data_IF_911088634800
#
_entry.id   IF_911088634800
#
_cell.length_a   1.000
_cell.length_b   1.000
_cell.length_c   1.000
_cell.angle_alpha   90.00
_cell.angle_beta   90.00
_cell.angle_gamma   90.00
#
_symmetry.space_group_name_H-M   'P 1'
#
loop_
_entity.id
_entity.type
_entity.pdbx_description
1 polymer ?
#
# COMPACT_ATOMS: atom_id res chain seq x y z
N UNK A 1 8.82 -14.97 -13.58
CA UNK A 1 10.00 -14.43 -12.77
C UNK A 1 9.00 -13.71 -11.68
N UNK A 2 9.45 -13.75 -10.37
CA UNK A 2 9.04 -13.01 -9.53
C UNK A 2 9.71 -12.29 -8.48
N UNK A 3 9.54 -11.08 -7.80
CA UNK A 3 10.39 -10.21 -6.94
C UNK A 3 9.46 -10.10 -5.77
N UNK A 4 9.91 -10.04 -4.72
CA UNK A 4 9.53 -9.77 -3.54
C UNK A 4 9.80 -9.50 -2.03
N UNK A 5 9.19 -8.42 -1.43
CA UNK A 5 9.71 -7.50 -0.62
C UNK A 5 8.89 -7.13 0.27
N UNK A 6 9.27 -7.39 1.81
CA UNK A 6 8.59 -7.18 3.06
C UNK A 6 9.13 -6.58 3.81
N UNK A 7 8.42 -6.02 4.68
CA UNK A 7 9.30 -5.30 5.80
C UNK A 7 7.59 -4.71 7.04
N UNK A 8 8.29 -5.27 8.51
CA UNK A 8 7.39 -4.91 9.65
C UNK A 8 7.89 -3.80 10.47
N UNK A 9 7.10 -2.93 11.03
CA UNK A 9 7.46 -2.06 11.40
C UNK A 9 5.95 -1.90 12.87
N UNK A 10 6.86 -1.04 13.97
CA UNK A 10 6.19 -1.15 15.38
C UNK A 10 5.83 0.44 15.04
N UNK A 11 4.50 0.64 15.39
CA UNK A 11 4.14 1.79 15.77
C UNK A 11 3.40 2.39 17.20
N UNK A 12 3.34 3.70 17.68
CA UNK A 12 2.34 4.03 19.13
C UNK A 12 0.83 3.93 18.57
N UNK A 13 0.70 4.55 17.73
CA UNK A 13 -0.38 4.21 16.79
C UNK A 13 -1.38 2.93 17.11
N UNK A 14 -2.95 3.38 16.86
CA UNK A 14 -3.41 1.74 16.93
C UNK A 14 -3.91 1.41 15.78
N UNK A 15 -4.48 0.03 15.57
CA UNK A 15 -4.50 -0.46 14.56
C UNK A 15 -5.69 0.34 13.68
N UNK A 16 -6.55 0.66 14.54
CA UNK A 16 -7.86 1.77 13.86
C UNK A 16 -7.08 2.60 13.60
N UNK A 17 -6.12 3.77 14.20
CA UNK A 17 -5.50 4.81 13.67
C UNK A 17 -4.89 4.41 12.14
N UNK A 18 -3.89 3.28 11.86
CA UNK A 18 -3.93 2.85 10.51
C UNK A 18 -4.72 2.71 9.50
N UNK A 19 -5.50 2.22 10.16
CA UNK A 19 -6.63 1.54 9.17
C UNK A 19 -7.53 2.38 8.43
N UNK A 20 -7.63 3.56 9.45
CA UNK A 20 -7.60 5.31 8.96
C UNK A 20 -7.75 5.79 7.90
N UNK A 21 -6.37 5.63 8.01
CA UNK A 21 -5.37 6.09 6.88
C UNK A 21 -5.88 5.12 5.47
N UNK A 22 -5.38 3.96 5.45
CA UNK A 22 -5.31 2.86 4.47
C UNK A 22 -6.40 3.09 4.07
N UNK A 23 -7.96 2.95 4.51
CA UNK A 23 -9.09 3.15 3.99
C UNK A 23 -9.69 3.86 3.41
N UNK A 24 -8.80 5.40 3.29
CA UNK A 24 -8.60 6.62 3.10
C UNK A 24 -8.01 6.90 1.51
N UNK A 25 -8.21 6.34 0.81
CA UNK A 25 -7.11 6.46 -0.73
C UNK A 25 -7.21 7.90 -1.06
N UNK A 26 -7.72 8.82 -0.96
CA UNK A 26 -7.60 10.09 -0.68
C UNK A 26 -6.41 10.87 -0.12
N UNK A 27 -6.21 10.04 1.13
CA UNK A 27 -4.92 10.11 1.76
C UNK A 27 -3.78 9.63 1.45
N UNK A 28 -3.62 8.73 0.61
CA UNK A 28 -2.49 7.83 0.15
C UNK A 28 -1.32 8.99 -0.46
N UNK A 29 -1.54 9.40 -1.18
CA UNK A 29 -0.10 10.84 -1.41
C UNK A 29 0.39 11.94 -0.17
N UNK A 30 -0.22 11.25 0.81
CA UNK A 30 0.47 12.36 2.25
C UNK A 30 1.44 11.54 2.68
N UNK A 31 1.55 10.19 2.52
CA UNK A 31 2.37 9.39 3.09
C UNK A 31 3.40 8.25 2.38
N UNK A 32 2.43 8.47 1.03
CA UNK A 32 3.53 7.30 -0.16
C UNK A 32 4.12 8.32 -0.96
N UNK A 33 5.61 8.66 -1.44
CA UNK A 33 5.73 9.34 -2.32
C UNK A 33 5.70 9.06 -3.84
N UNK A 34 5.69 7.50 -3.74
CA UNK A 34 5.26 7.27 -4.92
C UNK A 34 4.19 7.42 -5.61
N UNK A 35 2.77 8.16 -4.73
CA UNK A 35 1.40 8.16 -5.55
C UNK A 35 0.82 9.57 -4.91
N UNK A 36 0.58 9.74 -6.69
CA UNK A 36 0.50 11.14 -6.72
C UNK A 36 -0.97 11.77 -6.92
N UNK A 37 -1.94 10.75 -6.71
CA UNK A 37 -3.62 10.28 -6.70
C UNK A 37 -4.00 9.13 -6.66
N UNK A 38 -5.35 8.91 -6.38
CA UNK A 38 -5.69 7.49 -6.79
C UNK A 38 -7.58 7.82 -6.34
N UNK A 39 -8.24 7.28 -7.31
CA UNK A 39 -10.20 7.32 -7.69
C UNK A 39 -10.16 6.26 -7.43
N UNK A 40 -11.00 5.63 -6.58
CA UNK A 40 -11.40 4.10 -6.96
C UNK A 40 -13.08 4.50 -7.01
N UNK A 41 -13.83 3.55 -7.75
CA UNK A 41 -15.28 3.64 -7.89
C UNK A 41 -15.79 2.76 -6.74
N UNK A 42 -16.05 3.68 -6.36
CA UNK A 42 -17.21 3.40 -4.91
C UNK A 42 -16.16 3.40 -3.64
N UNK A 43 -17.21 2.39 -2.41
CA UNK A 43 -16.38 2.12 -1.34
C UNK A 43 -14.96 1.62 -1.64
N UNK A 44 -13.93 1.72 -0.47
CA UNK A 44 -13.39 1.04 -0.16
C UNK A 44 -13.29 -0.51 0.34
N UNK A 45 -13.74 -1.14 -0.42
CA UNK A 45 -14.23 -3.02 -0.47
C UNK A 45 -13.63 -3.90 -1.45
N UNK A 46 -13.77 -5.05 -1.12
CA UNK A 46 -13.12 -5.91 -2.06
C UNK A 46 -14.07 -5.94 -3.22
N UNK A 47 -13.42 -6.34 -4.17
CA UNK A 47 -13.41 -6.14 -5.14
C UNK A 47 -13.63 -4.15 -5.89
N UNK A 48 -13.35 -3.56 -5.36
CA UNK A 48 -13.08 -2.15 -5.67
C UNK A 48 -12.38 -1.96 -7.03
N UNK A 49 -12.23 -1.26 -8.22
CA UNK A 49 -11.00 -0.87 -8.51
C UNK A 49 -11.36 0.42 -9.10
N UNK A 50 -9.87 1.21 -9.53
CA UNK A 50 -9.94 2.82 -10.16
C UNK A 50 -8.41 2.77 -10.68
N UNK A 51 -7.99 4.17 -10.42
CA UNK A 51 -6.77 4.57 -11.84
C UNK A 51 -6.20 5.01 -10.00
N UNK A 52 -5.04 4.66 -10.35
CA UNK A 52 -3.95 5.35 -9.51
C UNK A 52 -2.72 5.90 -10.30
N UNK A 53 -2.18 7.32 -10.13
CA UNK A 53 -1.23 7.74 -10.45
C UNK A 53 -0.36 7.89 -9.85
N UNK A 54 1.14 7.45 -10.84
CA UNK A 54 2.51 7.32 -9.86
C UNK A 54 3.28 8.35 -10.16
N UNK A 55 4.19 9.03 -9.35
CA UNK A 55 5.28 9.75 -9.49
C UNK A 55 5.62 10.15 -11.03
N UNK A 56 5.23 11.51 -11.74
CA UNK A 56 5.76 11.74 -13.44
C UNK A 56 4.34 11.17 -13.91
N UNK A 57 3.04 11.05 -13.30
CA UNK A 57 1.84 10.93 -14.24
C UNK A 57 2.00 9.67 -14.78
N UNK A 58 2.41 8.49 -14.24
CA UNK A 58 2.01 7.08 -14.71
C UNK A 58 1.04 6.84 -14.55
N UNK A 59 -0.17 6.56 -15.20
CA UNK A 59 -1.76 5.80 -14.64
C UNK A 59 -1.50 4.45 -14.81
N UNK A 60 -2.03 3.40 -13.89
CA UNK A 60 -2.00 2.47 -13.68
C UNK A 60 -3.47 2.07 -12.64
N UNK A 61 -3.99 0.77 -13.49
CA UNK A 61 -5.43 0.30 -12.98
C UNK A 61 -4.90 -0.49 -11.57
N UNK A 62 -5.94 -0.35 -10.53
CA UNK A 62 -5.75 -0.56 -9.17
C UNK A 62 -7.10 -1.34 -9.15
N UNK A 63 -6.99 -2.32 -8.28
CA UNK A 63 -8.06 -3.06 -7.86
C UNK A 63 -7.94 -3.65 -6.12
N UNK A 64 -9.28 -3.46 -5.42
CA UNK A 64 -8.79 -4.33 -3.97
C UNK A 64 -9.25 -5.82 -4.25
N UNK A 65 -8.34 -6.70 -3.95
CA UNK A 65 -8.49 -8.02 -3.86
C UNK A 65 -9.10 -8.53 -2.81
N UNK A 66 -8.52 -7.77 -1.82
CA UNK A 66 -9.02 -8.58 -0.40
C UNK A 66 -9.27 -6.99 0.21
N UNK A 67 -10.53 -7.26 1.20
CA UNK A 67 -10.32 -6.07 2.47
C UNK A 67 -10.67 -6.73 3.53
N UNK A 68 -10.26 -6.66 4.62
CA UNK A 68 -10.40 -7.12 5.79
C UNK A 68 -10.57 -5.95 6.87
N UNK A 69 -11.85 -5.13 6.91
CA UNK A 69 -12.12 -3.69 7.84
C UNK A 69 -11.21 -3.85 8.94
N UNK A 70 -10.04 -2.92 9.15
CA UNK A 70 -9.22 -3.06 10.51
C UNK A 70 -8.04 -3.52 10.16
N UNK A 71 -7.86 -4.15 9.61
CA UNK A 71 -7.11 -5.36 9.56
C UNK A 71 -6.21 -5.71 8.06
N UNK A 72 -6.98 -5.97 6.98
CA UNK A 72 -5.96 -6.27 6.02
C UNK A 72 -6.59 -5.50 4.80
N UNK A 73 -6.15 -5.33 3.63
CA UNK A 73 -6.32 -4.85 2.60
C UNK A 73 -5.38 -5.66 1.05
N UNK A 74 -5.64 -5.87 -0.09
CA UNK A 74 -4.49 -6.47 -0.59
C UNK A 74 -4.89 -5.68 -2.35
N UNK A 75 -3.63 -5.01 -2.36
CA UNK A 75 -4.32 -4.14 -3.47
C UNK A 75 -3.28 -4.97 -4.77
N UNK A 76 -4.02 -4.96 -6.44
CA UNK A 76 -3.29 -5.42 -6.96
C UNK A 76 -3.09 -3.80 -8.02
N UNK A 77 -2.00 -3.74 -8.58
CA UNK A 77 -1.90 -2.90 -9.79
C UNK A 77 -1.61 -3.88 -11.18
N UNK A 78 -2.14 -2.70 -12.39
CA UNK A 78 -1.39 -3.37 -13.34
C UNK A 78 -0.47 -2.44 -14.05
N UNK A 79 0.50 -3.04 -14.75
CA UNK A 79 1.23 -2.30 -15.17
C UNK A 79 2.41 -3.01 -16.18
N UNK A 80 2.47 -2.50 -17.57
CA UNK A 80 3.51 -2.72 -18.79
C UNK A 80 3.48 -4.46 -18.60
N UNK A 81 2.43 -5.30 -18.39
CA UNK A 81 2.67 -6.33 -18.30
C UNK A 81 3.13 -7.66 -17.16
N UNK A 82 3.37 -6.07 -16.39
CA UNK A 82 3.56 -6.87 -14.83
C UNK A 82 2.56 -6.79 -13.55
N UNK A 83 2.29 -7.39 -12.95
CA UNK A 83 1.16 -7.60 -11.78
C UNK A 83 1.79 -7.69 -10.53
N UNK A 84 1.35 -6.34 -9.72
CA UNK A 84 2.34 -5.97 -8.17
C UNK A 84 0.87 -6.03 -7.48
N UNK A 85 1.22 -7.39 -6.65
CA UNK A 85 0.05 -7.22 -5.09
C UNK A 85 1.06 -6.77 -4.41
N UNK A 86 0.27 -5.67 -3.23
CA UNK A 86 0.45 -4.92 -2.41
C UNK A 86 -0.19 -5.58 -1.26
N UNK A 87 0.31 -6.17 0.17
CA UNK A 87 -0.23 -6.57 0.73
C UNK A 87 -0.36 -5.76 2.53
N UNK A 88 -0.78 -5.35 2.72
CA UNK A 88 -1.03 -4.19 3.96
C UNK A 88 -1.52 -5.11 4.92
N UNK A 89 -0.77 -5.49 6.10
CA UNK A 89 -1.97 -5.63 7.64
C UNK A 89 -1.14 -4.94 8.42
N UNK A 90 -2.16 -4.82 9.63
CA UNK A 90 -2.28 -4.20 10.83
C UNK A 90 -2.65 -5.13 11.74
N UNK A 91 -2.34 -5.20 12.87
CA UNK A 91 -2.49 -5.68 14.17
C UNK A 91 -2.17 -5.10 15.29
N UNK A 92 -2.92 -5.30 16.14
CA UNK A 92 -2.91 -4.69 17.63
C UNK A 92 -1.60 -5.49 18.56
N UNK A 93 -0.30 -4.55 19.22
CA UNK A 93 0.40 -4.80 19.78
C UNK A 93 0.72 -4.06 20.92
N UNK A 94 1.76 -4.86 21.60
CA UNK A 94 1.82 -4.12 23.17
C UNK A 94 2.21 -2.39 22.92
N UNK A 95 1.43 -1.49 23.20
CA UNK A 95 1.98 -0.50 23.05
C UNK A 95 1.40 0.37 22.33
N UNK A 96 0.93 -0.51 20.82
CA UNK A 96 0.28 0.35 19.37
C UNK A 96 -0.45 -1.01 18.82
N UNK A 97 1.18 -1.11 17.59
CA UNK A 97 -0.19 -1.77 16.44
C UNK A 97 1.35 -1.95 16.14
N UNK A 98 1.81 -3.40 15.33
CA UNK A 98 2.39 -3.89 14.22
C UNK A 98 1.81 -3.62 12.42
N UNK A 99 2.65 -3.11 11.71
CA UNK A 99 2.44 -2.75 10.28
C UNK A 99 3.07 -3.24 9.23
N UNK A 100 2.67 -4.69 8.57
CA UNK A 100 3.56 -5.75 7.54
C UNK A 100 3.33 -4.97 5.99
N UNK A 101 3.58 -4.43 5.33
CA UNK A 101 3.40 -4.04 4.06
C UNK A 101 4.16 -5.18 3.22
N UNK A 102 4.01 -6.13 2.31
CA UNK A 102 4.23 -7.01 1.42
C UNK A 102 4.48 -7.01 0.08
N UNK A 103 5.22 -6.80 -0.57
CA UNK A 103 5.01 -6.63 -2.14
C UNK A 103 5.67 -7.84 -3.11
N UNK A 104 4.85 -7.98 -3.79
CA UNK A 104 5.08 -9.06 -5.06
C UNK A 104 4.76 -8.99 -6.25
N UNK A 105 5.65 -8.75 -6.98
CA UNK A 105 5.70 -8.32 -8.19
C UNK A 105 5.73 -9.83 -9.63
N UNK A 106 5.19 -9.97 -10.41
CA UNK A 106 5.29 -11.07 -11.22
C UNK A 106 5.17 -10.77 -12.58
N UNK A 107 6.16 -11.54 -13.35
CA UNK A 107 5.65 -11.00 -15.15
C UNK A 107 7.09 -10.70 -15.49
N UNK A 108 7.68 -10.15 -17.22
CA UNK A 108 8.69 -10.31 -17.13
C UNK A 108 9.21 -9.06 -16.88
N UNK A 109 10.65 -9.35 -16.65
CA UNK A 109 11.37 -8.09 -15.72
C UNK A 109 11.27 -7.77 -14.43
N UNK A 110 10.34 -8.61 -13.50
CA UNK A 110 9.61 -8.60 -12.34
C UNK A 110 11.05 -8.21 -11.45
N UNK A 111 12.43 -8.84 -11.37
CA UNK A 111 13.52 -8.74 -10.75
C UNK A 111 14.61 -7.48 -10.73
N UNK A 112 14.09 -7.47 -12.12
CA UNK A 112 14.72 -5.89 -12.69
C UNK A 112 14.35 -4.68 -12.17
N UNK A 113 12.69 -4.81 -12.42
CA UNK A 113 12.09 -3.76 -11.45
C UNK A 113 11.87 -3.41 -10.16
N UNK A 114 11.98 -4.77 -9.55
CA UNK A 114 11.46 -4.81 -7.94
C UNK A 114 12.45 -3.78 -7.17
N UNK A 115 13.72 -3.70 -7.10
CA UNK A 115 13.68 -2.42 -6.14
C UNK A 115 13.46 -1.51 -6.58
N UNK A 116 13.32 -0.81 -7.43
CA UNK A 116 12.97 0.43 -8.19
C UNK A 116 11.24 0.51 -7.63
N UNK A 117 10.82 -0.13 -7.94
CA UNK A 117 9.16 -0.04 -7.66
C UNK A 117 9.17 0.33 -5.91
N UNK A 118 9.85 -0.63 -5.64
CA UNK A 118 9.83 -0.76 -3.45
C UNK A 118 10.84 0.52 -3.05
N UNK A 119 11.52 1.06 -3.64
CA UNK A 119 12.62 1.93 -2.87
C UNK A 119 11.80 2.95 -2.14
N UNK A 120 10.13 3.47 -2.40
CA UNK A 120 10.00 4.39 -1.02
C UNK A 120 8.99 3.50 -0.14
N UNK A 121 9.08 2.31 -0.20
CA UNK A 121 8.09 1.59 1.11
C UNK A 121 8.61 1.76 1.92
N UNK A 122 10.00 2.00 2.69
CA UNK A 122 10.30 2.29 3.62
C UNK A 122 9.78 3.50 4.37
N UNK A 123 10.31 4.77 3.40
CA UNK A 123 9.98 6.12 3.91
C UNK A 123 8.25 6.10 3.97
N UNK A 124 7.56 5.85 2.87
CA UNK A 124 5.75 5.51 3.32
C UNK A 124 5.50 4.59 4.47
N UNK A 125 5.90 3.42 4.88
CA UNK A 125 5.62 3.11 6.01
C UNK A 125 6.04 4.12 6.94
N UNK A 126 7.07 4.50 7.07
CA UNK A 126 7.70 5.52 8.43
C UNK A 126 6.97 7.07 8.43
N UNK A 127 6.47 7.07 7.25
CA UNK A 127 5.21 8.53 7.00
C UNK A 127 4.15 7.96 7.64
N UNK A 128 3.43 7.21 7.20
CA UNK A 128 1.83 6.26 7.50
C UNK A 128 1.88 6.39 9.01
N UNK A 129 3.09 5.59 9.15
CA UNK A 129 3.17 5.83 11.08
C UNK A 129 3.20 6.73 11.97
N UNK A 130 3.90 7.83 11.60
CA UNK A 130 4.23 9.50 11.79
C UNK A 130 2.71 10.14 11.71
N UNK A 131 1.72 10.40 10.67
CA UNK A 131 0.55 10.40 10.94
C UNK A 131 -0.07 9.93 11.43
N UNK A 132 -0.21 8.64 11.47
CA UNK A 132 -1.17 7.78 12.25
C UNK A 132 -1.06 7.75 13.79
N UNK A 133 0.19 8.90 14.06
CA UNK A 133 0.85 8.93 15.89
C UNK A 133 0.32 10.20 15.93
N UNK A 134 -0.18 11.13 14.88
CA UNK A 134 -0.30 12.39 14.90
C UNK A 134 0.83 13.54 14.89
N UNK A 135 1.62 13.08 13.90
CA UNK A 135 2.60 13.99 14.49
C UNK A 135 3.12 14.66 12.79
#
# INVERSE_FOLDING_TARGET
MTFEYSRTVTTSATAHDVWALWSDPGSWHCWDPSVESVALEGHFAEGAAGMMVLTGGIEVPVTLELVEPGARYLDRLEMGGLRIHIDHVVKDADGGAEVTVSTMITGPGAEDIGPMVTADAPKAMDTLCAMAEGR
#
